data_IF_455498279554
#
_entry.id   IF_455498279554
#
_cell.length_a   1.000
_cell.length_b   1.000
_cell.length_c   1.000
_cell.angle_alpha   90.00
_cell.angle_beta   90.00
_cell.angle_gamma   90.00
#
_symmetry.space_group_name_H-M   'P 1'
#
loop_
_entity.id
_entity.type
_entity.pdbx_description
1 polymer ?
#
# COMPACT_ATOMS: atom_id res chain seq x y z
N UNK A 1 -16.71 29.94 -29.26
CA UNK A 1 -16.98 29.10 -28.88
C UNK A 1 -15.84 28.76 -27.66
N UNK A 2 -16.44 28.99 -26.88
CA UNK A 2 -15.31 28.78 -25.30
C UNK A 2 -14.63 27.71 -24.92
N UNK A 3 -13.65 27.57 -25.44
CA UNK A 3 -12.79 26.34 -24.91
C UNK A 3 -13.35 26.38 -23.63
N UNK A 4 -13.94 24.72 -23.28
CA UNK A 4 -14.12 24.36 -22.33
C UNK A 4 -12.76 23.61 -21.75
N UNK A 5 -11.66 24.77 -21.02
CA UNK A 5 -10.42 23.79 -20.27
C UNK A 5 -10.88 22.54 -19.62
N UNK A 6 -10.23 21.70 -19.54
CA UNK A 6 -10.43 20.54 -18.52
C UNK A 6 -10.12 21.14 -17.34
N UNK A 7 -10.91 20.75 -16.15
CA UNK A 7 -10.70 20.69 -14.80
C UNK A 7 -10.01 20.08 -14.45
N UNK A 8 -8.66 20.82 -13.67
CA UNK A 8 -7.97 20.45 -13.01
C UNK A 8 -8.40 19.69 -11.78
N UNK A 9 -8.53 18.59 -11.35
CA UNK A 9 -8.96 18.20 -10.23
C UNK A 9 -7.85 18.22 -8.58
N UNK A 10 -8.39 18.98 -7.60
CA UNK A 10 -7.46 19.11 -6.83
C UNK A 10 -7.75 18.18 -5.49
N UNK A 11 -8.37 17.31 -5.48
CA UNK A 11 -8.83 16.46 -4.55
C UNK A 11 -7.40 14.97 -4.17
N UNK A 12 -6.79 14.71 -5.14
CA UNK A 12 -5.73 14.28 -4.81
C UNK A 12 -4.64 14.98 -4.81
N UNK A 13 -4.37 15.29 -3.79
CA UNK A 13 -2.82 16.19 -3.14
C UNK A 13 -2.03 14.73 -2.27
N UNK A 14 -1.20 15.34 -1.56
CA UNK A 14 -0.35 14.70 -0.45
C UNK A 14 -0.86 13.98 0.17
N UNK A 15 -2.08 14.51 0.58
CA UNK A 15 -2.56 13.54 1.99
C UNK A 15 -3.15 12.26 1.46
N UNK A 16 -3.61 12.21 0.42
CA UNK A 16 -4.68 11.09 -0.38
C UNK A 16 -2.68 10.20 -0.77
N UNK A 17 -1.81 10.86 -1.52
CA UNK A 17 0.02 10.12 -1.94
C UNK A 17 -0.27 9.49 -0.49
N UNK A 18 -0.18 10.00 0.55
CA UNK A 18 0.18 9.55 1.94
C UNK A 18 -0.30 8.74 2.46
N UNK A 19 -1.19 8.47 2.52
CA UNK A 19 -2.54 7.17 2.93
C UNK A 19 -1.88 6.41 2.00
N UNK A 20 -1.78 6.07 0.40
CA UNK A 20 -1.91 5.03 -0.43
C UNK A 20 -0.21 4.82 0.16
N UNK A 21 0.43 5.79 -0.26
CA UNK A 21 2.47 5.31 0.00
C UNK A 21 2.25 4.50 1.51
N UNK A 22 1.81 5.25 2.65
CA UNK A 22 1.80 4.59 3.95
C UNK A 22 0.89 3.52 4.24
N UNK A 23 -0.18 3.68 3.62
CA UNK A 23 -0.95 2.74 4.07
C UNK A 23 -0.20 1.23 2.91
N UNK A 24 0.23 0.86 1.84
CA UNK A 24 0.70 0.48 0.84
C UNK A 24 1.72 -0.31 1.43
N UNK A 25 3.11 0.27 1.68
CA UNK A 25 3.96 0.18 2.20
C UNK A 25 3.60 -0.70 4.00
N UNK A 26 3.28 0.05 4.63
CA UNK A 26 2.87 -0.67 5.87
C UNK A 26 1.84 -1.95 5.73
N UNK A 27 0.80 -1.92 4.71
CA UNK A 27 0.34 -3.49 4.81
C UNK A 27 1.71 -4.13 4.19
N UNK A 28 2.23 -3.78 2.92
CA UNK A 28 3.10 -4.75 2.87
C UNK A 28 4.19 -5.15 3.43
N UNK A 29 5.02 -4.62 4.32
CA UNK A 29 5.69 -4.79 5.56
C UNK A 29 5.15 -5.81 6.63
N UNK A 30 3.79 -5.51 6.90
CA UNK A 30 3.09 -6.47 7.81
C UNK A 30 2.97 -7.83 7.45
N UNK A 31 2.60 -7.84 5.77
CA UNK A 31 2.21 -9.16 5.28
C UNK A 31 3.81 -9.93 4.80
N UNK A 32 5.15 -9.10 4.67
CA UNK A 32 6.09 -9.92 4.79
C UNK A 32 6.41 -10.34 6.10
N UNK A 33 6.56 -9.49 7.10
CA UNK A 33 6.60 -9.69 8.55
C UNK A 33 6.11 -11.12 8.89
N UNK A 34 4.82 -11.04 8.46
CA UNK A 34 3.84 -12.32 8.90
C UNK A 34 4.94 -13.62 8.19
N UNK A 35 5.48 -13.65 6.77
CA UNK A 35 6.04 -14.96 6.25
C UNK A 35 7.15 -14.79 7.07
N UNK A 36 8.52 -14.12 7.21
CA UNK A 36 9.44 -13.95 7.66
C UNK A 36 9.47 -14.07 8.86
N UNK A 37 8.51 -14.13 9.79
CA UNK A 37 8.61 -14.51 10.87
C UNK A 37 8.34 -16.26 11.30
N UNK A 38 7.59 -17.09 10.17
CA UNK A 38 8.10 -18.11 10.08
C UNK A 38 9.78 -18.95 10.12
N UNK A 39 10.62 -17.74 9.68
CA UNK A 39 12.08 -18.15 9.52
C UNK A 39 12.46 -18.00 10.57
N UNK A 40 12.15 -17.31 11.68
CA UNK A 40 12.89 -16.42 12.85
C UNK A 40 12.60 -15.27 13.01
N UNK A 41 12.46 -14.96 12.17
CA UNK A 41 12.64 -13.15 12.17
C UNK A 41 11.44 -12.40 13.33
N UNK A 42 11.89 -11.71 14.13
CA UNK A 42 11.21 -11.50 15.58
C UNK A 42 10.12 -10.39 14.83
N UNK A 43 8.95 -10.72 14.76
CA UNK A 43 7.86 -10.08 14.33
C UNK A 43 7.60 -8.63 14.75
N UNK A 44 7.33 -8.32 16.25
CA UNK A 44 7.59 -7.37 16.84
C UNK A 44 7.56 -5.65 16.26
N UNK A 45 8.81 -5.84 15.79
CA UNK A 45 9.27 -4.47 15.33
C UNK A 45 8.81 -4.52 13.85
N UNK A 46 9.17 -5.20 13.16
CA UNK A 46 8.16 -5.02 12.18
C UNK A 46 6.82 -4.52 11.93
N UNK A 47 6.43 -5.47 12.48
CA UNK A 47 4.72 -5.17 12.84
C UNK A 47 4.12 -3.26 13.67
N UNK A 48 5.19 -3.29 14.24
CA UNK A 48 4.99 -1.49 14.86
C UNK A 48 5.24 -0.66 13.78
N UNK A 49 6.07 -1.12 13.19
CA UNK A 49 6.96 -0.14 11.68
C UNK A 49 5.53 -0.03 10.81
N UNK A 50 4.84 -1.51 10.26
CA UNK A 50 4.09 -1.25 9.76
C UNK A 50 2.40 -0.60 10.64
N UNK A 51 2.45 -0.63 11.83
CA UNK A 51 1.02 -0.51 11.84
C UNK A 51 1.37 0.91 12.14
N UNK A 52 2.18 1.77 12.37
CA UNK A 52 2.68 2.87 12.28
C UNK A 52 2.69 3.77 10.75
N UNK A 53 2.91 2.95 9.89
CA UNK A 53 2.81 3.71 8.66
C UNK A 53 1.60 3.42 7.93
N UNK A 54 0.59 2.21 8.29
CA UNK A 54 -0.72 2.41 8.09
C UNK A 54 -1.38 3.67 8.61
N UNK A 55 -0.93 3.86 10.19
CA UNK A 55 -1.65 4.78 11.16
C UNK A 55 -1.40 6.10 10.54
N UNK A 56 0.02 6.70 9.91
CA UNK A 56 -0.16 7.39 9.55
C UNK A 56 -0.62 7.81 8.00
N UNK A 57 -0.87 6.33 6.98
CA UNK A 57 -1.64 7.20 5.92
C UNK A 57 -3.17 7.40 6.60
N UNK A 58 -3.89 6.50 7.41
CA UNK A 58 -5.33 6.86 7.73
C UNK A 58 -5.03 8.67 8.25
N UNK A 59 -4.17 8.42 8.81
CA UNK A 59 -4.51 10.31 9.46
C UNK A 59 -4.41 11.49 8.75
N UNK A 60 -3.02 11.26 7.47
CA UNK A 60 -3.33 11.71 6.05
C UNK A 60 -4.86 12.07 5.46
N UNK A 61 -5.81 11.20 5.57
CA UNK A 61 -6.93 11.14 4.52
C UNK A 61 -7.85 11.70 5.94
N UNK A 62 -7.70 11.87 7.11
CA UNK A 62 -8.45 12.16 7.88
C UNK A 62 -8.39 14.15 8.27
N UNK A 63 -7.01 14.15 7.90
CA UNK A 63 -6.54 15.62 7.84
C UNK A 63 -7.40 16.18 6.54
N UNK A 64 -7.62 15.26 5.61
CA UNK A 64 -8.20 16.09 4.44
C UNK A 64 -9.84 15.86 4.27
N UNK A 65 -10.50 15.39 5.42
CA UNK A 65 -11.75 15.70 5.54
C UNK A 65 -12.12 16.86 5.92
N UNK A 66 -11.35 17.85 6.62
CA UNK A 66 -11.60 19.07 7.24
C UNK A 66 -12.14 19.03 8.15
N UNK A 67 -13.16 18.23 8.10
CA UNK A 67 -14.43 18.06 9.76
C UNK A 67 -14.10 16.54 10.01
N UNK A 68 -13.45 16.52 11.45
CA UNK A 68 -12.99 15.33 11.76
C UNK A 68 -14.12 14.42 12.36
N UNK A 69 -15.38 14.72 12.08
CA UNK A 69 -16.41 13.72 13.00
C UNK A 69 -17.39 13.80 11.91
N UNK A 70 -16.91 14.02 10.40
CA UNK A 70 -17.77 13.66 9.36
C UNK A 70 -17.29 12.76 9.20
N UNK A 71 -16.00 11.91 9.34
CA UNK A 71 -15.28 10.51 8.86
C UNK A 71 -15.83 9.38 9.59
N UNK A 72 -16.83 9.28 9.86
CA UNK A 72 -17.84 8.07 10.95
C UNK A 72 -18.70 8.25 9.47
N UNK A 73 -18.87 8.71 8.38
CA UNK A 73 -19.72 8.91 7.67
C UNK A 73 -19.33 8.11 6.29
N UNK A 74 -17.80 7.45 6.19
CA UNK A 74 -16.79 6.85 6.00
C UNK A 74 -18.00 5.07 5.68
N UNK A 75 -18.26 4.91 6.70
CA UNK A 75 -19.17 3.65 6.95
C UNK A 75 -20.28 3.16 6.39
N UNK A 76 -20.98 4.16 6.07
CA UNK A 76 -22.11 4.06 5.47
C UNK A 76 -22.79 3.22 4.15
N UNK A 77 -21.57 3.50 2.91
CA UNK A 77 -21.85 2.60 1.70
C UNK A 77 -21.06 1.19 1.65
N UNK A 78 -21.34 0.23 2.52
CA UNK A 78 -20.18 -0.58 2.45
C UNK A 78 -20.50 -1.52 0.90
N UNK A 79 -21.81 -1.43 0.18
CA UNK A 79 -21.76 -2.08 -0.93
C UNK A 79 -21.11 -1.78 -2.20
N UNK A 80 -21.18 0.02 -2.25
CA UNK A 80 -20.63 0.63 -3.75
C UNK A 80 -19.31 1.39 -2.74
N UNK A 81 -18.74 1.17 -2.02
CA UNK A 81 -17.27 2.51 -1.84
C UNK A 81 -16.77 1.52 -1.32
N UNK A 82 -15.33 1.37 -2.49
CA UNK A 82 -14.23 0.86 -1.52
C UNK A 82 -13.60 1.44 -0.62
N UNK A 83 -13.54 2.96 -0.47
CA UNK A 83 -12.86 3.58 0.87
C UNK A 83 -13.85 3.15 2.38
N UNK A 84 -14.98 2.52 2.03
CA UNK A 84 -16.13 2.32 3.28
C UNK A 84 -15.63 0.58 3.73
N UNK A 85 -15.05 0.21 3.16
CA UNK A 85 -14.30 -1.69 2.60
C UNK A 85 -13.24 -1.25 3.38
N UNK A 86 -12.34 -0.46 3.02
CA UNK A 86 -11.21 -0.14 3.43
C UNK A 86 -11.15 0.72 4.91
N UNK A 87 -11.99 1.45 5.53
CA UNK A 87 -12.41 1.70 6.57
C UNK A 87 -13.14 0.75 7.38
N UNK A 88 -13.59 -0.17 7.50
CA UNK A 88 -13.81 -1.56 8.28
C UNK A 88 -12.60 -2.13 8.06
N UNK A 89 -11.83 -2.59 7.29
CA UNK A 89 -10.69 -3.37 7.44
C UNK A 89 -9.55 -2.61 7.70
N UNK A 90 -9.52 -1.60 8.34
CA UNK A 90 -8.65 -0.56 9.17
C UNK A 90 -9.18 -1.02 10.41
N UNK A 91 -9.90 -0.94 10.87
CA UNK A 91 -10.97 -0.98 12.21
C UNK A 91 -10.27 -1.93 12.52
N UNK A 92 -10.19 -3.03 12.04
CA UNK A 92 -9.93 -4.47 12.69
C UNK A 92 -8.03 -4.66 12.16
N UNK A 93 -7.82 -3.99 11.39
CA UNK A 93 -6.02 -4.27 11.57
C UNK A 93 -5.45 -3.42 11.99
N UNK A 94 -5.88 -1.99 12.49
CA UNK A 94 -4.48 -1.95 13.64
C UNK A 94 -4.88 -2.49 14.46
N UNK A 95 -5.95 -2.59 15.46
CA UNK A 95 -6.00 -3.22 17.40
C UNK A 95 -5.63 -4.64 16.74
N UNK A 96 -5.62 -5.61 15.85
CA UNK A 96 -5.39 -6.98 15.51
C UNK A 96 -3.79 -6.74 14.92
N UNK A 97 -3.15 -5.82 14.58
CA UNK A 97 -1.26 -5.65 14.67
C UNK A 97 -0.96 -5.26 15.87
N UNK A 98 -1.57 -4.02 16.65
CA UNK A 98 -1.17 -3.97 17.66
C UNK A 98 -0.96 -5.27 18.57
N UNK A 99 -2.05 -5.91 18.72
CA UNK A 99 -2.32 -6.82 19.75
C UNK A 99 -1.28 -8.14 19.45
N UNK A 100 -0.58 -8.44 17.97
CA UNK A 100 -0.06 -9.31 17.44
C UNK A 100 1.91 -8.40 17.54
N UNK A 101 2.03 -7.35 17.58
CA UNK A 101 3.09 -6.83 18.28
C UNK A 101 3.29 -6.63 19.68
N UNK A 102 2.32 -7.08 20.53
CA UNK A 102 2.22 -6.93 22.00
C UNK A 102 2.45 -8.65 22.48
N UNK A 103 1.90 -9.34 21.50
CA UNK A 103 2.33 -10.64 21.80
C UNK A 103 3.17 -11.58 21.67
N UNK A 104 3.94 -11.14 20.77
CA UNK A 104 4.99 -10.92 19.49
C UNK A 104 6.27 -10.49 20.38
N UNK A 105 6.41 -9.40 20.98
CA UNK A 105 7.31 -8.59 21.99
C UNK A 105 7.54 -8.55 23.22
N UNK A 106 8.60 -7.89 23.95
CA UNK A 106 8.89 -8.20 25.30
C UNK A 106 7.79 -8.02 26.34
N UNK A 107 7.00 -7.22 25.89
CA UNK A 107 5.37 -6.61 27.01
C UNK A 107 4.60 -7.89 27.31
N UNK A 108 4.86 -8.66 27.11
CA UNK A 108 3.55 -9.93 26.91
C UNK A 108 3.52 -10.88 25.80
N UNK A 109 3.91 -11.61 26.52
CA UNK A 109 4.53 -12.46 25.22
C UNK A 109 3.09 -13.91 25.61
N UNK A 110 3.15 -14.28 24.74
CA UNK A 110 1.71 -14.95 24.39
C UNK A 110 1.63 -15.71 23.26
N UNK A 111 2.74 -16.69 23.66
CA UNK A 111 3.02 -17.46 22.21
C UNK A 111 1.84 -18.67 21.63
N UNK A 112 0.94 -18.51 22.46
CA UNK A 112 -0.57 -19.13 21.63
C UNK A 112 -1.28 -18.80 20.56
N UNK A 113 -1.26 -16.82 21.55
CA UNK A 113 -1.88 -16.16 20.11
C UNK A 113 -1.13 -15.31 19.44
N UNK A 114 0.01 -15.38 19.38
CA UNK A 114 1.00 -14.76 18.86
C UNK A 114 1.16 -15.24 17.35
N UNK A 115 0.76 -16.48 16.97
CA UNK A 115 1.01 -16.72 15.11
C UNK A 115 -0.53 -16.83 14.88
N UNK A 116 -1.75 -16.92 15.42
CA UNK A 116 -2.90 -16.45 14.80
C UNK A 116 -3.13 -15.53 14.70
N UNK A 117 -2.29 -14.78 15.71
CA UNK A 117 -2.94 -12.89 15.50
C UNK A 117 -1.69 -12.72 14.61
N UNK A 118 -0.68 -12.73 14.04
CA UNK A 118 0.06 -12.34 12.97
C UNK A 118 -0.49 -12.87 11.84
N UNK A 119 -1.08 -13.70 11.37
CA UNK A 119 -1.63 -14.67 10.17
C UNK A 119 -2.85 -13.71 10.19
N UNK A 120 -4.13 -13.32 11.27
CA UNK A 120 -4.85 -12.84 11.16
C UNK A 120 -4.73 -11.52 10.41
N UNK A 121 -3.29 -10.64 10.86
CA UNK A 121 -3.10 -9.21 10.58
C UNK A 121 -2.37 -9.39 9.37
N UNK A 122 -1.95 -10.46 8.50
CA UNK A 122 -1.80 -10.67 7.28
C UNK A 122 -2.80 -10.73 6.53
N UNK A 123 -3.88 -11.12 6.91
CA UNK A 123 -4.86 -11.50 5.86
C UNK A 123 -5.74 -10.28 5.81
N UNK A 124 -5.67 -9.43 7.00
CA UNK A 124 -5.98 -7.84 6.98
C UNK A 124 -5.56 -6.86 6.62
N UNK A 125 -3.90 -7.15 6.31
CA UNK A 125 -3.30 -6.13 5.46
C UNK A 125 -3.43 -6.22 3.72
N UNK A 126 -4.00 -7.59 3.96
CA UNK A 126 -3.86 -8.14 2.14
C UNK A 126 -4.77 -8.09 1.76
N UNK A 127 -6.09 -7.75 2.57
CA UNK A 127 -7.51 -6.79 2.38
C UNK A 127 -7.21 -5.86 2.17
N UNK A 128 -6.57 -4.70 3.29
CA UNK A 128 -6.13 -3.20 3.19
C UNK A 128 -5.61 -3.15 1.92
N UNK A 129 -4.64 -3.72 1.68
CA UNK A 129 -3.96 -3.15 0.42
C UNK A 129 -4.47 -3.38 -1.13
N UNK A 130 -5.67 -4.61 -1.04
CA UNK A 130 -6.55 -4.85 -2.20
C UNK A 130 -7.62 -3.42 -2.32
N UNK A 131 -8.22 -3.29 -1.12
CA UNK A 131 -9.08 -2.12 -0.99
C UNK A 131 -8.26 -0.67 -1.38
N UNK A 132 -7.13 -0.50 -1.39
CA UNK A 132 -6.68 0.70 -1.89
C UNK A 132 -6.45 0.94 -2.87
N UNK A 133 -6.12 -0.51 -3.88
CA UNK A 133 -6.10 -0.70 -5.25
C UNK A 133 -7.23 -0.68 -6.05
N UNK A 134 -8.25 -1.37 -5.57
CA UNK A 134 -9.43 -0.48 -6.09
C UNK A 134 -10.38 0.54 -5.61
N UNK A 135 -9.99 1.27 -5.04
CA UNK A 135 -9.91 2.76 -4.34
C UNK A 135 -9.23 3.55 -5.65
N UNK A 136 -8.25 3.46 -6.10
CA UNK A 136 -8.00 3.79 -7.15
C UNK A 136 -8.61 3.42 -8.41
N UNK A 137 -8.82 2.23 -9.06
CA UNK A 137 -9.27 1.68 -10.15
C UNK A 137 -11.00 2.23 -10.21
N UNK A 138 -11.47 2.43 -9.06
CA UNK A 138 -13.18 2.92 -8.78
C UNK A 138 -12.83 4.17 -9.37
N UNK A 139 -12.14 5.06 -9.30
CA UNK A 139 -11.86 6.70 -9.35
C UNK A 139 -12.08 6.86 -11.33
N UNK A 140 -12.98 6.99 -11.27
CA UNK A 140 -13.48 7.05 -12.88
C UNK A 140 -13.08 8.63 -13.55
N UNK A 141 -12.80 9.71 -12.59
CA UNK A 141 -12.36 10.81 -12.90
C UNK A 141 -10.88 10.92 -13.77
N UNK A 142 -9.75 10.03 -13.42
CA UNK A 142 -8.81 9.66 -13.87
C UNK A 142 -8.66 8.86 -14.89
N UNK A 143 -8.11 9.22 -16.54
CA UNK A 143 -8.48 8.19 -17.42
C UNK A 143 -7.25 7.01 -16.70
N UNK A 144 -6.23 7.24 -16.77
CA UNK A 144 -5.23 6.20 -16.44
C UNK A 144 -5.68 4.87 -15.62
N UNK A 145 -6.86 5.51 -14.62
CA UNK A 145 -6.90 4.82 -13.22
C UNK A 145 -7.94 4.09 -13.51
N UNK A 146 -8.66 4.02 -14.61
CA UNK A 146 -9.35 3.22 -15.11
C UNK A 146 -9.10 1.58 -15.38
N UNK A 147 -7.92 1.70 -15.85
CA UNK A 147 -7.31 0.29 -16.68
C UNK A 147 -7.25 -0.99 -15.47
N UNK A 148 -7.78 -1.92 -15.76
CA UNK A 148 -7.56 -3.17 -14.31
C UNK A 148 -6.20 -3.57 -14.37
N UNK A 149 -5.19 -3.36 -15.17
CA UNK A 149 -4.23 -3.43 -14.64
C UNK A 149 -3.19 -2.45 -13.74
N UNK A 150 -3.85 -1.37 -13.55
CA UNK A 150 -3.45 -0.93 -11.87
C UNK A 150 -3.63 -1.82 -10.72
N UNK A 151 -4.35 -2.19 -10.27
CA UNK A 151 -4.42 -3.04 -9.61
C UNK A 151 -3.57 -4.09 -9.37
N UNK A 152 -2.82 -4.81 -10.14
CA UNK A 152 -1.59 -5.82 -9.91
C UNK A 152 -0.20 -4.65 -9.74
N UNK A 153 -0.42 -3.73 -10.34
CA UNK A 153 0.73 -2.47 -10.29
C UNK A 153 0.55 -2.26 -8.45
N UNK A 154 -0.64 -1.64 -8.09
CA UNK A 154 -0.62 -1.15 -6.14
C UNK A 154 0.28 -2.02 -5.87
N UNK A 155 -0.38 -3.19 -5.60
CA UNK A 155 -0.49 -4.90 -5.10
C UNK A 155 0.95 -4.99 -4.97
N UNK A 156 1.79 -5.49 -5.58
CA UNK A 156 3.12 -5.69 -5.93
C UNK A 156 4.18 -4.12 -5.64
N UNK A 157 3.63 -3.08 -5.69
CA UNK A 157 4.34 -1.92 -5.21
C UNK A 157 4.32 -1.79 -3.86
N UNK A 158 3.34 -1.78 -3.61
CA UNK A 158 3.19 -2.09 -1.69
C UNK A 158 4.03 -3.30 -1.26
N UNK A 159 3.96 -4.30 -1.87
CA UNK A 159 4.76 -5.53 -1.09
C UNK A 159 6.46 -5.24 -1.15
N UNK A 160 6.27 -5.15 -2.23
CA UNK A 160 8.09 -4.13 -2.74
C UNK A 160 8.57 -3.46 -2.02
N UNK A 161 7.80 -2.43 -1.61
CA UNK A 161 8.16 -1.78 -0.55
C UNK A 161 8.53 -1.99 0.76
N UNK A 162 7.33 -2.84 1.43
CA UNK A 162 7.23 -3.96 2.68
C UNK A 162 8.38 -4.68 2.56
N UNK A 163 9.17 -5.11 1.33
CA UNK A 163 10.53 -6.01 1.34
C UNK A 163 11.84 -4.97 1.80
N UNK A 164 11.58 -4.07 0.80
CA UNK A 164 12.76 -3.07 0.80
C UNK A 164 13.08 -2.58 2.62
N UNK A 165 11.71 -2.15 3.23
CA UNK A 165 11.62 -2.19 4.62
C UNK A 165 12.21 -3.12 5.80
N UNK A 166 11.72 -4.21 5.39
CA UNK A 166 12.04 -5.09 6.16
C UNK A 166 13.70 -5.17 6.18
N UNK A 167 14.10 -5.45 4.85
CA UNK A 167 16.03 -5.44 4.47
C UNK A 167 16.43 -4.23 5.31
N UNK A 168 15.68 -2.90 5.31
CA UNK A 168 16.40 -2.01 6.11
C UNK A 168 16.39 -1.96 7.45
N UNK A 169 14.83 -2.51 8.26
CA UNK A 169 15.24 -2.95 9.66
C UNK A 169 15.77 -4.21 9.82
N UNK A 170 15.80 -5.12 8.89
CA UNK A 170 17.37 -6.08 9.68
C UNK A 170 18.34 -5.85 9.75
N UNK A 171 18.82 -5.39 8.34
CA UNK A 171 20.55 -4.64 8.42
C UNK A 171 20.67 -3.80 9.39
N UNK A 172 19.44 -3.04 10.29
CA UNK A 172 20.12 -2.40 11.32
C UNK A 172 20.66 -2.92 12.52
N UNK A 173 19.69 -4.43 12.49
CA UNK A 173 19.92 -5.08 13.67
C UNK A 173 20.28 -6.51 13.52
N UNK A 174 20.77 -6.55 12.32
CA UNK A 174 21.83 -7.78 12.13
C UNK A 174 22.14 -7.95 10.48
N UNK A 175 23.07 -8.97 9.83
CA UNK A 175 22.91 -8.97 8.33
C UNK A 175 22.17 -9.80 8.13
N UNK A 176 21.37 -8.47 7.09
CA UNK A 176 20.18 -9.18 6.30
C UNK A 176 20.91 -10.97 5.52
N UNK A 177 19.50 -11.44 5.49
CA UNK A 177 20.02 -13.26 5.00
C UNK A 177 19.73 -12.72 3.29
N UNK A 178 20.36 -13.34 2.56
CA UNK A 178 20.80 -13.71 0.87
C UNK A 178 19.27 -13.50 0.61
N UNK A 179 18.51 -14.54 1.03
CA UNK A 179 17.04 -14.60 -0.14
C UNK A 179 16.18 -13.66 0.20
N UNK A 180 16.35 -12.70 1.18
CA UNK A 180 15.53 -11.36 1.22
C UNK A 180 16.12 -10.38 0.56
N UNK A 181 16.86 -10.51 0.21
CA UNK A 181 18.17 -9.56 -0.99
C UNK A 181 17.29 -10.77 -2.48
N UNK A 182 17.20 -11.39 -2.65
CA UNK A 182 16.79 -11.93 -3.80
C UNK A 182 14.93 -11.93 -3.64
N UNK A 183 14.59 -11.86 -2.80
CA UNK A 183 13.01 -11.43 -2.61
C UNK A 183 12.94 -10.42 -3.19
N UNK A 184 13.20 -9.37 -2.79
CA UNK A 184 13.10 -7.62 -2.89
C UNK A 184 13.73 -7.78 -4.45
N UNK A 185 14.89 -8.33 -4.88
CA UNK A 185 14.99 -7.91 -6.64
C UNK A 185 13.59 -8.68 -7.17
N UNK A 186 13.29 -9.60 -6.55
CA UNK A 186 12.01 -10.23 -7.70
C UNK A 186 10.80 -9.62 -7.83
N UNK A 187 10.63 -9.48 -6.34
CA UNK A 187 9.68 -8.01 -6.19
C UNK A 187 9.55 -7.14 -6.99
N UNK A 188 10.35 -6.02 -7.40
CA UNK A 188 11.05 -5.14 -7.99
C UNK A 188 11.04 -5.71 -9.53
N UNK A 189 11.51 -6.53 -10.11
CA UNK A 189 11.40 -7.03 -11.57
C UNK A 189 9.76 -7.26 -11.54
N UNK A 190 8.99 -7.85 -10.61
CA UNK A 190 7.55 -7.98 -10.69
C UNK A 190 6.75 -6.54 -10.98
N UNK A 191 7.60 -5.69 -9.74
CA UNK A 191 6.48 -4.47 -10.22
C UNK A 191 6.74 -3.80 -11.86
N UNK A 192 8.43 -3.95 -11.99
CA UNK A 192 8.94 -3.38 -13.29
C UNK A 192 7.76 -3.82 -14.80
N UNK A 193 7.99 -5.01 -14.61
CA UNK A 193 7.32 -6.05 -15.39
C UNK A 193 5.47 -5.66 -15.17
N UNK A 194 5.02 -5.68 -14.11
CA UNK A 194 3.47 -4.91 -14.00
C UNK A 194 3.38 -3.64 -14.75
N UNK A 195 4.54 -2.72 -14.41
CA UNK A 195 3.77 -0.96 -14.42
C UNK A 195 4.01 -1.35 -16.46
N UNK A 196 5.17 -1.69 -17.10
CA UNK A 196 5.55 -1.95 -18.61
C UNK A 196 4.20 -2.67 -19.00
N UNK A 197 3.49 -3.65 -18.67
CA UNK A 197 2.19 -3.81 -19.12
C UNK A 197 1.57 -2.55 -19.12
N UNK A 198 1.04 -2.50 -17.90
CA UNK A 198 0.00 -1.70 -17.67
C UNK A 198 -0.25 -0.38 -18.48
N UNK A 199 1.37 0.11 -18.75
CA UNK A 199 1.60 1.12 -20.06
C UNK A 199 1.15 1.09 -21.28
N UNK A 200 1.80 -0.49 -21.47
CA UNK A 200 1.55 -0.91 -22.95
C UNK A 200 -0.16 -1.00 -23.35
N UNK A 201 -0.89 -1.57 -22.20
CA UNK A 201 -1.90 -1.95 -22.08
C UNK A 201 -3.59 -0.67 -22.50
N UNK A 202 -2.32 0.22 -21.79
CA UNK A 202 -3.30 2.08 -21.79
C UNK A 202 -3.01 2.85 -23.39
N UNK A 203 -1.70 2.46 -23.71
CA UNK A 203 -1.29 2.79 -24.67
C UNK A 203 -2.70 2.10 -26.12
N UNK A 204 -3.00 0.75 -26.26
CA UNK A 204 -3.78 -0.35 -26.84
C UNK A 204 -4.96 0.34 -26.86
N UNK A 205 -5.35 0.48 -25.30
CA UNK A 205 -7.15 0.68 -24.98
C UNK A 205 -7.17 2.17 -25.90
N UNK A 206 -5.97 2.92 -26.02
CA UNK A 206 -6.40 4.16 -26.87
C UNK A 206 -6.91 5.17 -25.40
N UNK A 207 -6.05 4.85 -24.42
CA UNK A 207 -5.93 6.15 -23.29
C UNK A 207 -5.57 7.52 -24.00
N UNK A 208 -6.07 8.91 -23.42
CA UNK A 208 -5.84 10.36 -23.73
C UNK A 208 -4.46 10.39 -23.92
N UNK A 209 -3.89 11.23 -25.48
CA UNK A 209 -2.10 11.34 -25.74
C UNK A 209 -1.64 11.86 -24.06
N UNK A 210 -2.55 12.84 -23.53
CA UNK A 210 -2.66 13.56 -22.36
C UNK A 210 -1.95 13.08 -20.93
N UNK A 211 -2.96 11.76 -21.03
CA UNK A 211 -2.24 10.87 -20.03
C UNK A 211 -0.94 10.29 -19.58
N UNK A 212 -0.64 9.77 -21.04
CA UNK A 212 0.33 8.65 -21.69
C UNK A 212 1.43 9.74 -21.79
N UNK A 213 1.10 11.20 -22.00
CA UNK A 213 2.87 12.22 -22.20
C UNK A 213 2.87 12.49 -20.46
N UNK A 214 2.30 12.51 -19.76
CA UNK A 214 2.31 12.60 -18.31
C UNK A 214 3.16 11.37 -17.85
N UNK A 215 2.61 10.00 -18.03
CA UNK A 215 3.00 8.92 -17.69
C UNK A 215 4.75 8.92 -18.43
N UNK A 216 5.07 9.39 -19.49
CA UNK A 216 6.18 9.17 -20.04
C UNK A 216 7.26 10.13 -19.37
N UNK A 217 6.78 11.29 -19.59
CA UNK A 217 7.75 12.42 -19.26
C UNK A 217 7.99 12.14 -17.70
N UNK A 218 7.07 11.42 -17.25
CA UNK A 218 7.67 10.82 -14.76
C UNK A 218 8.29 9.44 -15.46
N UNK A 219 8.28 8.59 -17.06
CA UNK A 219 9.09 7.42 -16.88
C UNK A 219 11.11 7.16 -16.30
N UNK A 220 11.29 8.52 -16.77
CA UNK A 220 13.06 8.41 -16.89
C UNK A 220 12.79 8.24 -14.65
N UNK A 221 12.30 9.45 -13.77
CA UNK A 221 12.29 9.45 -12.69
C UNK A 221 11.26 7.97 -11.98
N UNK A 222 10.35 7.76 -12.58
CA UNK A 222 9.81 6.66 -12.22
C UNK A 222 10.70 5.43 -12.40
N UNK A 223 11.28 5.12 -13.73
CA UNK A 223 12.35 3.80 -13.63
C UNK A 223 13.40 3.93 -12.27
N UNK A 224 14.44 5.35 -12.98
CA UNK A 224 15.30 4.90 -11.53
C UNK A 224 15.34 5.36 -10.40
N UNK A 225 14.34 6.13 -9.66
CA UNK A 225 13.31 6.23 -8.28
C UNK A 225 12.67 5.10 -8.02
N UNK A 226 11.51 4.95 -8.79
CA UNK A 226 10.82 3.50 -8.36
C UNK A 226 11.12 2.79 -8.73
N UNK A 227 11.96 1.94 -9.56
CA UNK A 227 12.05 0.88 -9.94
C UNK A 227 13.73 -0.31 -9.40
N UNK A 228 14.98 1.24 -9.52
CA UNK A 228 15.96 1.12 -9.63
C UNK A 228 16.80 1.67 -8.09
N UNK A 229 16.12 2.71 -7.69
CA UNK A 229 16.64 3.19 -6.37
C UNK A 229 14.99 3.56 -5.23
N UNK A 230 14.74 2.33 -5.40
CA UNK A 230 13.69 2.15 -3.71
C UNK A 230 14.09 2.71 -2.63
#
# INVERSE_FOLDING_TARGET
MSRIEPWHQTNWDWRAAGNFIGGGSGTGLVILAAITSTQGIVYWPLGLVGVVLVGIGLFCVWIEIGRPWRAMHVFYHPQTSWMTREAFVSTWLLPVTIFAVVTTGPFWPMASLAVPAIWVTALLAALYLYCQAQILHASKGIPAWRHPGLIPVIIVTGIAEGAGLILITTSLLASPDVWMMVLLVVLLLGRWLAWRRYVADLTDAGAPAKALDVLNSAAGPINLAGHLAP
#
